data_IF_730964767895
#
_entry.id   IF_730964767895
#
_cell.length_a   1.000
_cell.length_b   1.000
_cell.length_c   1.000
_cell.angle_alpha   90.00
_cell.angle_beta   90.00
_cell.angle_gamma   90.00
#
_symmetry.space_group_name_H-M   'P 1'
#
loop_
_entity.id
_entity.type
_entity.pdbx_description
1 polymer ?
#
# COMPACT_ATOMS: atom_id res chain seq x y z
N UNK A 1 -13.13 15.53 3.95
CA UNK A 1 -11.96 16.64 5.04
C UNK A 1 -10.81 15.51 4.78
N UNK A 2 -9.42 16.35 4.97
CA UNK A 2 -8.32 15.50 4.79
C UNK A 2 -8.43 14.77 6.08
N UNK A 3 -8.12 13.47 6.40
CA UNK A 3 -7.80 12.87 7.57
C UNK A 3 -6.65 12.62 7.76
N UNK A 4 -5.23 13.34 7.90
CA UNK A 4 -4.00 12.84 8.27
C UNK A 4 -4.26 11.77 9.12
N UNK A 5 -4.87 11.78 10.32
CA UNK A 5 -4.79 10.62 10.87
C UNK A 5 -5.31 9.19 10.69
N UNK A 6 -5.91 9.07 9.27
CA UNK A 6 -5.98 7.84 8.72
C UNK A 6 -4.91 7.64 7.90
N UNK A 7 -4.12 8.24 6.71
CA UNK A 7 -2.92 8.69 6.45
C UNK A 7 -2.33 7.92 7.11
N UNK A 8 -1.45 8.63 8.57
CA UNK A 8 -0.74 7.45 9.59
C UNK A 8 -0.99 6.19 9.69
N UNK A 9 -2.27 6.01 10.01
CA UNK A 9 -2.40 4.40 10.34
C UNK A 9 -2.54 3.81 9.22
N UNK A 10 -2.35 4.09 7.96
CA UNK A 10 -2.72 3.54 6.54
C UNK A 10 -0.63 2.81 6.07
N UNK A 11 0.02 3.81 6.84
CA UNK A 11 1.76 3.77 6.66
C UNK A 11 1.80 3.49 7.98
N UNK A 12 1.09 2.82 8.97
CA UNK A 12 1.72 2.28 10.21
C UNK A 12 0.91 0.82 10.56
N UNK A 13 -0.25 0.33 9.98
CA UNK A 13 -0.72 -0.87 9.84
C UNK A 13 -1.72 -1.05 8.68
N UNK A 14 -2.77 -1.97 9.17
CA UNK A 14 -4.07 -2.30 7.92
C UNK A 14 -4.59 -1.74 8.75
N UNK A 15 -5.37 -0.70 8.55
CA UNK A 15 -7.01 -0.14 9.77
C UNK A 15 -8.28 -0.79 8.72
N UNK A 16 -9.21 -1.40 9.51
CA UNK A 16 -10.55 -2.41 9.45
C UNK A 16 -11.24 -0.78 9.37
N UNK A 17 -11.66 -0.76 8.36
CA UNK A 17 -12.38 0.16 8.49
C UNK A 17 -14.01 -0.06 7.80
N UNK A 18 -15.12 0.39 8.97
CA UNK A 18 -16.28 0.22 8.39
C UNK A 18 -16.99 0.50 7.02
N UNK A 19 -17.98 0.51 6.42
CA UNK A 19 -18.54 0.76 4.59
C UNK A 19 -18.82 2.65 4.74
N UNK A 20 -19.16 2.92 6.39
CA UNK A 20 -19.32 4.34 6.42
C UNK A 20 -17.97 5.24 6.44
N UNK A 21 -16.90 4.46 7.25
CA UNK A 21 -15.54 5.34 7.25
C UNK A 21 -15.01 5.17 6.15
N UNK A 22 -15.02 4.14 4.90
CA UNK A 22 -14.57 4.16 3.25
C UNK A 22 -15.13 5.31 2.81
N UNK A 23 -16.16 5.41 2.71
CA UNK A 23 -16.91 6.31 2.48
C UNK A 23 -16.72 7.89 2.37
N UNK A 24 -16.15 7.95 3.45
CA UNK A 24 -15.73 9.22 4.27
C UNK A 24 -14.02 9.31 4.26
N UNK A 25 -13.14 9.17 3.36
CA UNK A 25 -11.83 8.64 2.90
C UNK A 25 -12.13 9.55 2.02
N UNK A 26 -11.31 10.70 1.52
CA UNK A 26 -10.76 11.45 0.23
C UNK A 26 -10.10 10.18 -0.58
N UNK A 27 -10.05 10.20 -1.88
CA UNK A 27 -9.16 9.24 -2.57
C UNK A 27 -7.73 8.69 -2.40
N UNK A 28 -7.03 9.77 -2.12
CA UNK A 28 -5.65 9.45 -1.69
C UNK A 28 -5.40 8.37 -0.23
N UNK A 29 -6.20 8.44 0.89
CA UNK A 29 -6.50 7.77 1.75
C UNK A 29 -6.93 6.36 1.13
N UNK A 30 -8.08 5.94 0.26
CA UNK A 30 -8.18 5.20 0.09
C UNK A 30 -7.42 4.25 -1.24
N UNK A 31 -6.36 5.19 -1.66
CA UNK A 31 -5.39 4.77 -2.33
C UNK A 31 -4.20 4.19 -1.88
N UNK A 32 -4.00 4.98 -0.78
CA UNK A 32 -2.89 4.26 0.52
C UNK A 32 -3.26 3.04 1.07
N UNK A 33 -4.32 2.88 1.69
CA UNK A 33 -5.08 1.41 2.25
C UNK A 33 -4.93 0.29 1.09
N UNK A 34 -5.33 0.54 -0.08
CA UNK A 34 -5.56 -0.20 -1.69
C UNK A 34 -4.14 -0.89 -1.60
N UNK A 35 -2.90 -0.24 -1.75
CA UNK A 35 -1.80 -0.46 -2.04
C UNK A 35 -0.64 -1.27 -1.00
N UNK A 36 -1.70 -1.47 0.14
CA UNK A 36 -0.82 -1.56 1.15
C UNK A 36 0.12 -0.78 1.93
N UNK A 37 0.02 0.80 2.01
CA UNK A 37 1.26 1.41 2.11
C UNK A 37 2.38 1.24 3.20
N UNK A 38 1.48 0.89 4.06
CA UNK A 38 2.92 -0.17 5.45
C UNK A 38 3.73 -0.90 5.07
N UNK A 39 3.60 -1.71 4.22
CA UNK A 39 4.27 -2.80 3.46
C UNK A 39 5.43 -2.16 2.35
N UNK A 40 5.01 -0.47 1.83
CA UNK A 40 5.85 0.14 0.78
C UNK A 40 7.04 0.61 1.59
N UNK A 41 6.97 0.88 3.32
CA UNK A 41 8.14 1.63 4.35
C UNK A 41 9.30 0.41 4.37
N UNK A 42 9.06 -0.65 3.85
CA UNK A 42 10.13 -1.87 3.82
C UNK A 42 11.44 -1.62 2.83
N UNK A 43 10.49 -0.67 1.10
CA UNK A 43 11.13 -1.00 0.20
C UNK A 43 11.73 0.31 0.14
N UNK A 44 11.30 1.17 0.92
CA UNK A 44 11.65 2.81 0.83
C UNK A 44 12.89 2.71 1.49
N UNK A 45 12.53 1.77 2.51
CA UNK A 45 13.74 1.58 3.62
C UNK A 45 15.35 1.21 3.22
N UNK A 46 15.15 -0.11 2.19
CA UNK A 46 15.68 -0.56 1.20
C UNK A 46 16.43 0.58 0.29
N UNK A 47 15.84 1.61 -0.23
CA UNK A 47 16.10 2.73 -1.02
C UNK A 47 17.03 3.42 -0.37
N UNK A 48 16.49 3.91 1.03
CA UNK A 48 17.50 4.71 1.63
C UNK A 48 19.10 4.51 2.15
N UNK A 49 18.39 2.59 1.84
CA UNK A 49 20.04 2.09 2.33
C UNK A 49 21.13 2.68 1.53
N UNK A 50 20.47 1.89 -0.07
CA UNK A 50 21.24 1.72 -1.22
C UNK A 50 21.69 3.02 -1.35
N UNK A 51 20.71 4.52 -1.22
CA UNK A 51 21.33 6.10 -1.38
C UNK A 51 22.73 6.11 -0.30
N UNK A 52 22.44 5.59 0.98
CA UNK A 52 23.65 5.80 1.74
C UNK A 52 24.93 5.08 1.66
N UNK A 53 24.86 3.99 1.30
CA UNK A 53 25.61 3.27 0.54
C UNK A 53 26.38 4.31 -0.96
N UNK A 54 25.96 4.63 -1.78
CA UNK A 54 25.91 5.18 -2.58
C UNK A 54 26.61 6.76 -2.31
N UNK A 55 26.28 7.31 -1.19
CA UNK A 55 26.55 8.19 -0.73
C UNK A 55 28.23 8.47 -0.09
N UNK A 56 28.51 6.86 1.08
CA UNK A 56 29.16 6.51 1.15
C UNK A 56 30.47 6.18 0.01
N UNK A 57 30.35 6.12 -0.73
CA UNK A 57 31.15 5.47 -2.16
C UNK A 57 31.46 6.72 -2.97
N UNK A 58 30.77 8.10 -2.62
CA UNK A 58 30.56 9.22 -4.01
C UNK A 58 30.18 8.54 -5.05
N UNK A 59 29.59 7.77 -5.00
CA UNK A 59 29.30 7.54 -5.94
C UNK A 59 27.06 8.18 -6.40
N UNK A 60 26.87 8.73 -5.49
CA UNK A 60 25.36 9.01 -5.41
C UNK A 60 24.89 9.87 -6.30
N UNK A 61 24.32 9.35 -7.93
CA UNK A 61 23.82 10.35 -8.07
C UNK A 61 21.78 10.71 -7.49
N UNK A 62 21.42 12.03 -7.11
CA UNK A 62 20.51 12.16 -6.42
C UNK A 62 19.18 11.81 -7.37
N UNK A 63 19.29 11.94 -8.19
CA UNK A 63 18.19 12.08 -10.04
C UNK A 63 17.94 10.70 -9.76
N UNK A 64 19.26 9.92 -10.21
CA UNK A 64 19.11 8.74 -10.43
C UNK A 64 18.28 7.85 -9.34
N UNK A 65 18.99 8.01 -7.78
CA UNK A 65 18.55 7.49 -6.66
C UNK A 65 16.48 7.68 -6.67
N UNK A 66 16.26 9.28 -6.87
CA UNK A 66 14.83 9.41 -6.27
C UNK A 66 13.95 8.42 -7.88
N UNK A 67 14.46 8.36 -8.71
CA UNK A 67 13.84 7.55 -10.07
C UNK A 67 13.47 6.22 -9.69
N UNK A 68 14.99 5.57 -8.97
CA UNK A 68 14.74 3.78 -8.73
C UNK A 68 14.17 4.58 -7.49
N UNK A 69 13.92 4.51 -6.60
CA UNK A 69 13.46 4.76 -5.41
C UNK A 69 12.11 4.71 -5.46
N UNK A 70 11.34 5.91 -6.53
CA UNK A 70 10.13 6.23 -6.65
C UNK A 70 9.11 4.75 -7.68
N UNK A 71 10.11 4.45 -8.78
CA UNK A 71 10.05 3.11 -9.34
C UNK A 71 9.81 2.12 -8.73
N UNK A 72 10.48 1.96 -7.80
CA UNK A 72 10.67 0.37 -6.71
C UNK A 72 9.34 0.56 -5.87
N UNK A 73 8.81 1.77 -5.15
CA UNK A 73 7.84 2.07 -4.32
C UNK A 73 6.52 1.57 -5.61
N UNK A 74 6.29 1.94 -6.47
CA UNK A 74 5.01 2.15 -7.73
C UNK A 74 5.44 0.96 -8.07
N UNK A 75 6.22 -0.15 -8.36
CA UNK A 75 6.08 -1.38 -8.62
C UNK A 75 5.83 -2.45 -7.38
N UNK A 76 6.25 -2.03 -6.37
CA UNK A 76 5.71 -3.00 -5.05
C UNK A 76 4.22 -2.41 -4.86
N UNK A 77 3.60 -1.06 -4.99
CA UNK A 77 2.01 -0.56 -4.67
C UNK A 77 1.46 -1.53 -6.04
N UNK A 78 1.80 -1.71 -7.39
CA UNK A 78 1.47 -2.20 -8.41
C UNK A 78 1.49 -3.52 -8.26
N UNK A 79 2.25 -4.22 -7.70
CA UNK A 79 2.28 -5.68 -7.17
C UNK A 79 1.28 -6.22 -5.79
N UNK A 80 1.06 -5.18 -5.04
CA UNK A 80 0.13 -5.62 -3.76
C UNK A 80 -1.22 -5.32 -4.46
N UNK A 81 -1.26 -4.54 -5.35
CA UNK A 81 -2.70 -4.07 -6.62
C UNK A 81 -3.06 -5.66 -7.18
N UNK A 82 -2.20 -6.12 -7.71
CA UNK A 82 -2.22 -7.11 -8.51
C UNK A 82 -2.35 -8.45 -8.12
N UNK A 83 -1.77 -8.47 -6.65
CA UNK A 83 -2.07 -9.85 -6.00
C UNK A 83 -3.42 -9.71 -5.50
N UNK A 84 -3.92 -8.70 -4.81
CA UNK A 84 -5.68 -9.00 -3.84
C UNK A 84 -6.07 -8.95 -5.14
N UNK A 85 -5.74 -8.49 -6.78
CA UNK A 85 -7.18 -9.07 -7.49
C UNK A 85 -7.07 -10.35 -7.87
N UNK A 86 -5.95 -10.37 -8.09
CA UNK A 86 -5.41 -11.89 -8.59
C UNK A 86 -6.64 -13.07 -6.86
N UNK A 87 -6.01 -12.73 -5.87
CA UNK A 87 -6.81 -13.41 -5.04
C UNK A 87 -8.00 -13.50 -4.92
N UNK A 88 -9.12 -12.27 -5.18
CA UNK A 88 -9.98 -12.21 -5.27
C UNK A 88 -11.08 -12.61 -6.79
N UNK A 89 -10.01 -12.93 -7.82
CA UNK A 89 -10.32 -14.15 -9.55
C UNK A 89 -10.22 -15.32 -9.07
N UNK A 90 -9.21 -15.65 -8.22
CA UNK A 90 -8.69 -17.06 -7.69
C UNK A 90 -10.14 -17.80 -7.04
N UNK A 91 -10.86 -17.47 -6.46
CA UNK A 91 -11.65 -17.69 -5.26
C UNK A 91 -11.19 -17.99 -4.00
N UNK A 92 -10.05 -17.46 -3.49
CA UNK A 92 -9.16 -18.27 -2.71
C UNK A 92 -9.74 -16.80 -1.05
N UNK A 93 -10.95 -16.59 -1.44
CA UNK A 93 -12.03 -15.57 -0.61
C UNK A 93 -13.03 -16.90 -0.38
N UNK A 94 -12.82 -18.18 -0.91
CA UNK A 94 -13.84 -18.83 -0.16
C UNK A 94 -13.45 -19.15 0.70
N UNK A 95 -14.81 -19.07 2.07
CA UNK A 95 -15.12 -19.35 2.76
C UNK A 95 -14.14 -19.79 4.04
N UNK A 96 -12.81 -19.81 4.17
CA UNK A 96 -11.66 -19.87 5.51
C UNK A 96 -10.40 -19.78 5.75
N UNK A 97 -9.93 -18.44 4.96
CA UNK A 97 -8.95 -17.52 5.60
C UNK A 97 -8.94 -16.59 6.78
N UNK A 98 -7.99 -17.17 7.53
CA UNK A 98 -7.66 -16.62 9.11
C UNK A 98 -7.42 -15.35 8.57
N UNK A 99 -7.25 -14.93 7.18
CA UNK A 99 -7.08 -13.35 7.09
C UNK A 99 -7.92 -12.33 7.19
N UNK A 100 -9.70 -12.69 7.00
CA UNK A 100 -10.53 -11.58 7.07
C UNK A 100 -10.61 -11.15 8.61
N UNK A 101 -9.61 -12.08 9.49
CA UNK A 101 -9.71 -11.34 11.03
C UNK A 101 -8.19 -10.18 10.95
N UNK A 102 -7.87 -9.74 9.50
CA UNK A 102 -6.92 -8.42 9.52
C UNK A 102 -6.81 -7.13 8.84
N UNK A 103 -8.13 -7.25 8.24
CA UNK A 103 -8.51 -5.79 7.29
C UNK A 103 -9.77 -6.20 7.26
N UNK A 104 -10.30 -4.87 5.82
CA UNK A 104 -11.67 -5.16 5.44
C UNK A 104 -11.26 -5.07 3.91
N UNK A 105 -11.86 -6.20 3.10
CA UNK A 105 -11.64 -5.85 1.85
C UNK A 105 -12.73 -5.09 0.92
N UNK A 106 -12.69 -4.57 0.44
CA UNK A 106 -14.24 -3.50 -0.30
C UNK A 106 -14.46 -3.86 -1.59
N UNK A 107 -13.88 -4.72 -2.35
CA UNK A 107 -14.52 -5.75 -3.03
C UNK A 107 -15.53 -7.14 -2.84
N UNK A 108 -14.97 -7.81 -1.60
CA UNK A 108 -15.95 -8.94 -1.33
C UNK A 108 -17.29 -8.38 -1.11
N UNK A 109 -17.20 -6.71 -0.53
CA UNK A 109 -18.41 -5.91 0.13
C UNK A 109 -18.98 -5.04 -1.01
N UNK A 110 -18.65 -5.32 -2.37
CA UNK A 110 -19.50 -4.79 -3.02
C UNK A 110 -19.17 -3.02 -3.10
N UNK A 111 -18.42 -2.29 -2.32
CA UNK A 111 -17.97 -1.08 -2.00
C UNK A 111 -17.37 -0.12 -3.09
N UNK A 112 -16.91 -1.37 -4.11
CA UNK A 112 -16.56 -0.23 -5.44
C UNK A 112 -17.32 -1.00 -7.13
N UNK A 113 -18.28 -0.62 -7.54
CA UNK A 113 -19.28 -0.92 -8.51
C UNK A 113 -19.85 0.19 -9.18
N UNK A 114 -18.89 1.15 -9.99
CA UNK A 114 -19.39 2.37 -10.82
C UNK A 114 -18.40 2.48 -12.12
#
# INVERSE_FOLDING_TARGET
MIHLSIWGKALTGMPRLSDEQWHQLDWFGRWLISVRASVLIMTFSSSILAGLLAWYFSTLDWGLWCLVTLGLCLAHATNNLINDATDYWRGVDDDRYMRNQYGVQPLTRGLMSG
#
